data_IF_867292897035
#
_entry.id   IF_867292897035
#
_cell.length_a   1.000
_cell.length_b   1.000
_cell.length_c   1.000
_cell.angle_alpha   90.00
_cell.angle_beta   90.00
_cell.angle_gamma   90.00
#
_symmetry.space_group_name_H-M   'P 1'
#
loop_
_entity.id
_entity.type
_entity.pdbx_description
1 polymer ?
#
# COMPACT_ATOMS: atom_id res chain seq x y z
N UNK A 1 14.52 -19.14 -39.26
CA UNK A 1 15.15 -19.07 -40.39
C UNK A 1 15.19 -19.97 -40.85
N UNK A 2 15.08 -21.62 -41.26
CA UNK A 2 14.49 -22.41 -41.60
C UNK A 2 13.09 -22.51 -42.03
N UNK A 3 11.95 -21.45 -41.24
CA UNK A 3 10.64 -21.85 -41.35
C UNK A 3 10.56 -20.52 -42.52
N UNK A 4 11.40 -19.54 -43.13
CA UNK A 4 10.86 -18.47 -43.86
C UNK A 4 11.50 -19.02 -45.61
N UNK A 5 12.16 -19.88 -45.69
CA UNK A 5 12.34 -20.51 -47.08
C UNK A 5 11.43 -21.77 -47.47
N UNK A 6 10.63 -22.32 -46.83
CA UNK A 6 9.55 -22.80 -46.79
C UNK A 6 8.21 -22.42 -47.30
N UNK A 7 8.31 -20.63 -47.16
CA UNK A 7 7.06 -20.22 -47.49
C UNK A 7 7.34 -19.76 -48.64
N UNK A 8 8.25 -19.36 -49.16
CA UNK A 8 8.53 -18.91 -50.61
C UNK A 8 8.35 -20.15 -51.65
N UNK A 9 8.16 -21.17 -51.46
CA UNK A 9 7.98 -21.78 -52.82
C UNK A 9 6.23 -21.85 -53.09
N UNK A 10 5.49 -21.35 -52.78
CA UNK A 10 3.98 -21.19 -53.04
C UNK A 10 3.51 -20.45 -53.51
N UNK A 11 3.03 -20.15 -54.70
CA UNK A 11 2.23 -18.79 -55.78
C UNK A 11 1.98 -18.21 -54.98
N UNK A 12 1.48 -17.64 -53.28
CA UNK A 12 1.12 -16.69 -53.03
C UNK A 12 1.44 -16.09 -51.63
N UNK A 13 3.49 -16.60 -51.91
CA UNK A 13 4.33 -16.26 -50.37
C UNK A 13 4.52 -14.37 -50.81
N UNK A 14 4.96 -13.85 -51.37
CA UNK A 14 4.88 -12.53 -51.35
C UNK A 14 3.54 -12.13 -50.83
N UNK A 15 2.04 -12.22 -50.94
CA UNK A 15 1.46 -11.46 -50.76
C UNK A 15 0.85 -11.86 -48.75
N UNK A 16 1.21 -13.27 -48.61
CA UNK A 16 1.53 -13.88 -47.10
C UNK A 16 2.67 -13.04 -46.46
N UNK A 17 4.08 -12.49 -47.28
CA UNK A 17 5.18 -11.95 -46.14
C UNK A 17 4.31 -10.63 -45.89
N UNK A 18 3.92 -9.51 -46.87
CA UNK A 18 3.86 -9.00 -46.09
C UNK A 18 2.24 -8.48 -45.93
N UNK A 19 1.59 -9.20 -45.81
CA UNK A 19 0.26 -9.16 -45.04
C UNK A 19 1.05 -9.33 -43.17
N UNK A 20 2.01 -10.54 -43.25
CA UNK A 20 2.76 -10.62 -42.27
C UNK A 20 3.61 -9.32 -41.23
N UNK A 21 4.24 -8.70 -42.54
CA UNK A 21 4.89 -7.07 -42.08
C UNK A 21 4.01 -6.44 -41.70
N UNK A 22 2.92 -6.32 -42.93
CA UNK A 22 1.64 -5.29 -42.38
C UNK A 22 0.98 -5.77 -40.62
N UNK A 23 1.03 -6.92 -40.49
CA UNK A 23 0.44 -7.25 -38.93
C UNK A 23 1.83 -6.83 -38.30
N UNK A 24 2.36 -7.00 -38.22
CA UNK A 24 3.99 -6.59 -37.14
C UNK A 24 3.68 -5.22 -37.39
N UNK A 25 3.93 -4.44 -38.31
CA UNK A 25 3.73 -2.77 -38.02
C UNK A 25 2.36 -2.24 -37.66
N UNK A 26 1.54 -3.04 -37.42
CA UNK A 26 0.40 -2.44 -37.13
C UNK A 26 0.37 -2.98 -35.21
N UNK A 27 1.03 -4.15 -35.02
CA UNK A 27 1.15 -4.72 -33.20
C UNK A 27 2.29 -3.62 -32.77
N UNK A 28 3.20 -3.55 -33.60
CA UNK A 28 4.39 -1.86 -33.56
C UNK A 28 3.47 -0.82 -32.66
N UNK A 29 2.94 -0.40 -33.70
CA UNK A 29 2.28 1.02 -33.28
C UNK A 29 1.18 0.98 -32.11
N UNK A 30 0.89 -0.09 -32.14
CA UNK A 30 -0.60 -0.08 -31.31
C UNK A 30 0.87 -0.15 -29.97
N UNK A 31 1.61 -0.77 -29.41
CA UNK A 31 2.20 -0.66 -28.20
C UNK A 31 3.08 0.61 -28.36
N UNK A 32 3.81 1.01 -29.37
CA UNK A 32 3.90 2.50 -29.35
C UNK A 32 3.06 3.19 -28.70
N UNK A 33 1.35 3.38 -29.41
CA UNK A 33 0.49 4.10 -28.14
C UNK A 33 0.09 3.57 -26.88
N UNK A 34 0.24 2.15 -26.81
CA UNK A 34 0.40 2.34 -25.48
C UNK A 34 1.25 2.58 -24.51
N UNK A 35 2.40 2.57 -25.08
CA UNK A 35 3.57 3.59 -24.30
C UNK A 35 3.41 4.75 -24.10
N UNK A 36 2.85 5.47 -25.40
CA UNK A 36 2.09 6.96 -25.13
C UNK A 36 2.02 7.06 -23.70
N UNK A 37 0.85 6.29 -23.77
CA UNK A 37 -0.34 6.75 -23.32
C UNK A 37 0.33 6.61 -21.72
N UNK A 38 1.09 5.43 -21.18
CA UNK A 38 1.43 5.38 -20.06
C UNK A 38 2.78 6.57 -19.30
N UNK A 39 3.45 6.95 -20.55
CA UNK A 39 4.32 7.95 -20.40
C UNK A 39 3.61 9.53 -19.96
N UNK A 40 2.06 9.62 -21.32
CA UNK A 40 1.50 10.51 -20.51
C UNK A 40 0.94 10.93 -19.02
N UNK A 41 0.76 9.54 -18.82
CA UNK A 41 0.09 9.00 -16.79
C UNK A 41 1.51 9.52 -16.26
N UNK A 42 2.34 9.02 -16.56
CA UNK A 42 3.83 9.53 -15.72
C UNK A 42 4.10 10.78 -15.95
N UNK A 43 3.52 11.41 -16.53
CA UNK A 43 4.08 12.94 -16.87
C UNK A 43 3.14 13.78 -16.07
N UNK A 44 1.54 13.01 -16.21
CA UNK A 44 0.92 14.20 -15.56
C UNK A 44 0.59 13.77 -13.61
N UNK A 45 1.10 12.90 -13.81
CA UNK A 45 1.71 12.56 -12.41
C UNK A 45 2.83 13.13 -11.58
N UNK A 46 3.40 13.49 -12.32
CA UNK A 46 4.88 13.98 -12.23
C UNK A 46 4.25 15.48 -12.22
N UNK A 47 3.72 16.06 -12.87
CA UNK A 47 3.02 17.66 -12.91
C UNK A 47 2.10 17.99 -11.39
N UNK A 48 1.52 16.52 -11.48
CA UNK A 48 0.57 16.81 -9.96
C UNK A 48 1.74 17.14 -8.81
N UNK A 49 2.99 15.97 -9.13
CA UNK A 49 3.91 16.39 -8.34
C UNK A 49 4.36 17.43 -7.89
N UNK A 50 4.62 18.36 -9.09
CA UNK A 50 5.69 18.91 -8.86
C UNK A 50 4.52 20.65 -8.86
N UNK A 51 3.16 20.52 -8.49
CA UNK A 51 2.48 21.37 -7.99
C UNK A 51 1.99 21.37 -6.79
N UNK A 52 2.89 20.36 -6.25
CA UNK A 52 3.25 20.28 -4.88
C UNK A 52 4.16 21.13 -4.09
N UNK A 53 4.07 22.07 -3.50
CA UNK A 53 5.44 22.58 -3.13
C UNK A 53 7.16 21.64 -2.84
N UNK A 54 7.43 21.41 -3.71
CA UNK A 54 8.90 20.66 -3.45
C UNK A 54 9.49 20.82 -2.12
N UNK A 55 9.32 19.89 -1.29
CA UNK A 55 10.56 20.19 -0.24
C UNK A 55 11.84 20.44 -0.61
N UNK A 56 12.09 21.86 0.12
CA UNK A 56 13.10 22.31 -0.30
C UNK A 56 14.22 21.88 -0.60
N UNK A 57 15.12 21.92 -1.84
CA UNK A 57 16.59 21.55 -2.02
C UNK A 57 17.46 21.71 -0.92
N UNK A 58 17.30 21.91 -0.12
CA UNK A 58 18.48 21.89 1.08
C UNK A 58 19.21 20.76 1.82
N UNK A 59 20.52 20.31 1.04
CA UNK A 59 21.45 19.55 0.93
C UNK A 59 21.33 17.93 2.15
N UNK A 60 22.01 17.32 1.71
CA UNK A 60 21.97 15.78 2.38
C UNK A 60 22.27 16.08 4.05
N UNK A 61 21.32 15.43 4.75
CA UNK A 61 21.84 14.37 5.00
C UNK A 61 20.78 12.90 5.59
N UNK A 62 21.67 11.61 5.00
CA UNK A 62 20.92 10.89 4.86
C UNK A 62 19.87 10.39 4.29
N UNK A 63 19.86 9.63 2.88
CA UNK A 63 18.84 8.93 2.49
C UNK A 63 19.43 7.31 3.39
N UNK A 64 19.76 6.97 4.29
CA UNK A 64 19.80 6.01 5.47
C UNK A 64 18.70 6.38 6.21
N UNK A 65 18.84 7.82 6.32
CA UNK A 65 17.43 7.86 7.41
C UNK A 65 16.29 7.52 6.78
N UNK A 66 16.17 8.11 5.80
CA UNK A 66 14.55 7.51 4.84
C UNK A 66 14.68 5.91 4.90
N UNK A 67 15.51 5.13 4.45
CA UNK A 67 15.49 3.55 4.53
C UNK A 67 15.29 3.66 6.19
N UNK A 68 16.10 3.85 7.06
CA UNK A 68 15.68 3.46 8.46
C UNK A 68 14.52 3.57 8.83
N UNK A 69 13.45 4.54 8.58
CA UNK A 69 11.89 4.88 8.71
C UNK A 69 11.24 4.08 8.16
N UNK A 70 11.71 3.67 7.03
CA UNK A 70 10.64 2.85 5.66
C UNK A 70 11.16 1.13 6.37
N UNK A 71 12.01 0.87 7.24
CA UNK A 71 12.25 -0.05 7.79
C UNK A 71 11.65 -0.61 9.04
N UNK A 72 11.73 0.60 9.76
CA UNK A 72 11.19 0.41 11.03
C UNK A 72 9.68 0.22 11.15
N UNK A 73 9.01 1.28 10.17
CA UNK A 73 7.54 0.84 9.98
C UNK A 73 7.00 -0.41 9.12
N UNK A 74 7.56 -0.79 8.08
CA UNK A 74 7.80 -1.93 7.75
C UNK A 74 7.92 -3.07 9.26
N UNK A 75 8.76 -3.40 9.65
CA UNK A 75 8.60 -4.26 10.53
C UNK A 75 7.70 -4.15 11.64
N UNK A 76 7.33 -2.72 12.31
CA UNK A 76 6.15 -2.36 13.16
C UNK A 76 4.95 -3.60 12.56
N UNK A 77 4.40 -3.12 11.14
CA UNK A 77 3.81 -3.47 10.60
C UNK A 77 3.60 -5.03 10.64
N UNK A 78 5.02 -5.84 9.91
CA UNK A 78 4.96 -7.15 10.25
C UNK A 78 4.52 -7.99 11.35
N UNK A 79 4.86 -7.06 12.60
CA UNK A 79 4.62 -7.21 13.89
C UNK A 79 3.55 -7.53 14.25
N UNK A 80 2.83 -6.23 13.99
CA UNK A 80 1.19 -6.41 14.31
C UNK A 80 0.54 -7.59 13.46
N UNK A 81 1.16 -7.56 12.39
CA UNK A 81 0.36 -8.59 11.36
C UNK A 81 0.67 -10.05 11.87
N UNK A 82 1.71 -10.46 12.36
CA UNK A 82 1.72 -11.73 12.93
C UNK A 82 1.21 -12.28 14.28
N UNK A 83 1.30 -10.97 15.25
CA UNK A 83 0.35 -10.90 16.40
C UNK A 83 -1.00 -10.68 16.22
N UNK A 84 -1.68 -10.82 14.97
CA UNK A 84 -3.02 -10.19 14.71
C UNK A 84 -3.32 -12.21 13.56
N UNK A 85 -2.44 -12.50 13.18
CA UNK A 85 -2.52 -13.99 12.92
C UNK A 85 -2.53 -14.82 14.14
N UNK A 86 -1.90 -14.86 15.14
CA UNK A 86 -1.51 -15.52 16.57
C UNK A 86 -2.76 -15.63 17.29
N UNK A 87 -2.79 -14.34 16.92
CA UNK A 87 -4.86 -14.45 17.72
C UNK A 87 -6.12 -14.66 17.64
N UNK A 88 -5.46 -14.59 15.84
CA UNK A 88 -6.95 -15.17 15.32
C UNK A 88 -6.47 -16.69 15.60
N UNK A 89 -5.93 -17.76 15.56
CA UNK A 89 -5.29 -18.71 15.69
C UNK A 89 -6.24 -19.46 17.23
N UNK A 90 -5.70 -18.75 18.62
CA UNK A 90 -5.75 -18.62 19.67
C UNK A 90 -7.56 -18.80 19.89
N UNK A 91 -8.31 -17.26 19.09
CA UNK A 91 -9.78 -17.18 19.19
C UNK A 91 -10.01 -18.29 18.97
N UNK A 92 -10.15 -18.56 17.66
CA UNK A 92 -10.75 -19.83 16.58
C UNK A 92 -10.72 -20.95 17.08
N UNK A 93 -9.20 -21.50 17.81
CA UNK A 93 -8.92 -22.75 18.73
C UNK A 93 -9.85 -22.75 19.70
N UNK A 94 -10.15 -21.32 20.65
CA UNK A 94 -10.84 -21.55 21.35
C UNK A 94 -12.32 -21.62 21.45
N UNK A 95 -12.70 -21.32 20.57
CA UNK A 95 -14.36 -21.15 19.60
C UNK A 95 -14.55 -22.55 19.27
N UNK A 96 -13.51 -23.64 19.01
CA UNK A 96 -13.87 -24.75 18.40
C UNK A 96 -14.16 -25.55 19.81
N UNK A 97 -12.72 -24.91 20.33
CA UNK A 97 -12.61 -25.99 21.99
C UNK A 97 -14.47 -25.88 23.19
N UNK A 98 -14.83 -24.47 22.63
CA UNK A 98 -16.00 -24.51 23.74
C UNK A 98 -17.38 -24.71 23.09
N UNK A 99 -17.18 -24.49 21.79
CA UNK A 99 -18.24 -26.19 21.41
C UNK A 99 -18.24 -27.51 21.48
N UNK A 100 -17.26 -28.16 21.04
CA UNK A 100 -16.76 -29.54 21.78
C UNK A 100 -17.04 -29.85 23.36
N UNK A 101 -16.31 -28.72 23.65
CA UNK A 101 -16.79 -28.95 25.14
C UNK A 101 -18.05 -28.51 26.16
N UNK A 102 -18.72 -27.95 25.53
CA UNK A 102 -20.03 -27.13 25.89
C UNK A 102 -20.00 -26.24 26.87
N UNK A 103 -18.52 -25.68 27.18
CA UNK A 103 -18.33 -24.74 28.09
C UNK A 103 -18.15 -22.86 27.22
N UNK A 104 -18.81 -22.84 26.96
CA UNK A 104 -19.53 -21.44 26.07
C UNK A 104 -18.32 -20.55 26.59
N UNK A 105 -18.47 -20.12 28.31
CA UNK A 105 -17.81 -19.05 28.88
C UNK A 105 -16.16 -19.00 28.66
N UNK A 106 -15.64 -19.92 28.01
CA UNK A 106 -14.10 -20.13 27.90
C UNK A 106 -14.09 -18.92 27.33
N UNK A 107 -14.82 -19.28 25.72
CA UNK A 107 -14.45 -18.49 24.71
C UNK A 107 -14.72 -16.84 25.23
N UNK A 108 -15.66 -17.02 25.97
CA UNK A 108 -16.11 -15.55 26.44
C UNK A 108 -14.58 -14.89 27.42
N UNK A 109 -14.18 -15.80 28.14
CA UNK A 109 -12.86 -15.36 28.72
C UNK A 109 -11.53 -15.19 27.66
N UNK A 110 -11.27 -15.79 27.04
CA UNK A 110 -10.60 -15.17 25.86
C UNK A 110 -10.50 -14.13 25.75
N UNK A 111 -12.09 -13.71 24.57
CA UNK A 111 -12.40 -12.39 23.90
C UNK A 111 -12.02 -11.40 24.90
N UNK A 112 -12.10 -11.77 26.25
CA UNK A 112 -12.08 -10.08 27.15
C UNK A 112 -10.73 -10.38 27.26
N UNK A 113 -9.85 -11.14 27.40
CA UNK A 113 -8.15 -10.94 27.12
C UNK A 113 -8.03 -10.76 26.25
N UNK A 114 -8.64 -10.65 25.07
CA UNK A 114 -8.04 -10.18 23.74
C UNK A 114 -8.05 -8.65 23.74
N UNK A 115 -9.27 -8.01 23.87
CA UNK A 115 -9.99 -6.63 24.39
C UNK A 115 -9.24 -6.14 25.07
N UNK A 116 -8.82 -6.54 26.29
CA UNK A 116 -8.05 -6.17 26.91
C UNK A 116 -6.23 -5.61 26.59
N UNK A 117 -5.81 -6.95 26.22
CA UNK A 117 -4.27 -6.99 25.20
C UNK A 117 -4.52 -5.81 24.34
N UNK A 118 -5.73 -6.16 23.08
CA UNK A 118 -5.65 -5.32 22.09
C UNK A 118 -5.96 -3.77 22.90
N UNK A 119 -6.20 -3.44 23.38
CA UNK A 119 -6.57 -1.91 23.86
C UNK A 119 -5.13 -1.32 24.72
N UNK A 120 -4.29 -2.12 25.04
CA UNK A 120 -3.18 -1.60 25.46
C UNK A 120 -1.91 -1.60 24.25
N UNK A 121 -1.95 -2.80 23.43
CA UNK A 121 -1.25 -2.77 22.10
C UNK A 121 -1.89 -1.71 20.95
N UNK A 122 -3.24 -0.54 21.24
CA UNK A 122 -3.66 -0.05 20.75
C UNK A 122 -3.48 1.97 21.48
N UNK A 123 -3.48 1.86 22.56
CA UNK A 123 -3.19 2.82 23.20
C UNK A 123 -1.80 3.19 23.16
N UNK A 124 -0.63 1.97 23.17
CA UNK A 124 0.96 2.33 22.78
C UNK A 124 1.05 1.89 20.94
N UNK A 125 0.42 1.77 20.28
CA UNK A 125 0.59 2.47 19.01
C UNK A 125 0.01 3.64 18.61
N UNK A 126 -0.84 4.62 18.95
CA UNK A 126 -1.62 5.53 18.93
C UNK A 126 -0.27 6.53 19.58
N UNK A 127 0.76 6.20 21.06
CA UNK A 127 1.73 7.03 20.92
C UNK A 127 2.76 6.74 19.76
N UNK A 128 2.80 6.17 19.32
CA UNK A 128 4.04 6.21 18.14
C UNK A 128 3.87 6.64 16.79
N UNK A 129 2.58 6.58 16.58
CA UNK A 129 2.17 6.80 15.05
C UNK A 129 1.27 8.56 15.33
N UNK A 130 2.40 9.31 14.04
CA UNK A 130 1.89 10.12 13.44
C UNK A 130 1.31 10.29 12.29
N UNK A 131 0.67 11.37 11.60
CA UNK A 131 0.11 11.12 10.21
C UNK A 131 0.23 12.51 9.45
N UNK A 132 0.67 12.83 8.51
CA UNK A 132 0.75 13.33 7.36
C UNK A 132 -0.15 13.96 6.60
N UNK A 133 -0.65 15.36 6.64
CA UNK A 133 -1.48 15.57 5.92
C UNK A 133 -1.29 15.68 4.09
N UNK A 134 -1.73 15.71 3.20
CA UNK A 134 -1.24 15.40 1.75
C UNK A 134 -1.25 16.77 0.94
N UNK A 135 -2.42 17.39 1.42
CA UNK A 135 -2.38 19.14 1.39
C UNK A 135 -1.74 19.89 1.97
N UNK A 136 -1.78 20.28 3.15
CA UNK A 136 -1.17 21.16 3.79
C UNK A 136 0.29 20.58 4.38
N UNK A 137 0.62 19.43 4.79
CA UNK A 137 1.99 18.81 4.64
C UNK A 137 2.32 18.64 6.42
N UNK A 138 1.03 18.74 7.23
CA UNK A 138 1.05 19.27 8.62
C UNK A 138 1.38 17.63 9.06
N UNK A 139 2.19 17.93 9.90
CA UNK A 139 2.05 16.41 10.69
C UNK A 139 1.31 16.46 11.95
N UNK A 140 0.34 15.63 12.53
CA UNK A 140 -0.77 15.89 13.46
C UNK A 140 -0.65 14.36 14.25
N UNK A 141 -1.36 14.34 15.46
CA UNK A 141 -1.95 12.92 15.83
C UNK A 141 -3.60 12.49 15.99
N UNK A 142 -4.12 12.61 15.45
CA UNK A 142 -5.63 12.22 14.98
C UNK A 142 -6.51 11.91 16.63
N UNK A 143 -7.28 11.86 17.05
CA UNK A 143 -8.27 11.25 17.86
C UNK A 143 -8.12 9.88 17.43
N UNK A 144 -7.72 9.08 18.73
CA UNK A 144 -7.88 7.65 18.69
C UNK A 144 -8.73 6.73 18.61
N UNK A 145 -10.44 7.38 18.96
CA UNK A 145 -11.62 6.81 18.39
C UNK A 145 -11.85 6.87 16.30
N UNK A 146 -11.11 8.03 16.19
CA UNK A 146 -11.10 8.40 14.26
C UNK A 146 -10.50 7.31 13.93
N UNK A 147 -9.37 7.31 14.52
CA UNK A 147 -7.89 6.19 14.12
C UNK A 147 -8.82 4.81 13.91
N UNK A 148 -9.56 4.28 15.09
CA UNK A 148 -9.98 3.46 15.43
C UNK A 148 -10.88 2.99 13.92
N UNK A 149 -11.91 3.70 14.13
CA UNK A 149 -12.82 4.07 12.81
C UNK A 149 -12.57 4.58 11.51
N UNK A 150 -11.73 4.45 10.61
CA UNK A 150 -11.22 5.05 9.93
C UNK A 150 -11.01 4.13 9.01
N UNK A 151 -11.83 4.13 7.47
CA UNK A 151 -10.89 3.43 6.53
C UNK A 151 -9.22 3.38 6.49
N UNK A 152 -8.91 2.34 6.11
CA UNK A 152 -7.37 2.34 6.28
C UNK A 152 -7.21 1.57 5.14
N UNK A 153 -5.84 1.67 4.42
CA UNK A 153 -5.16 0.95 3.64
C UNK A 153 -3.34 0.87 4.33
N UNK A 154 -3.06 0.07 3.70
CA UNK A 154 -1.80 -0.69 4.64
C UNK A 154 -0.69 0.45 5.13
N UNK A 155 -0.80 2.09 4.38
CA UNK A 155 0.00 2.80 4.23
C UNK A 155 -0.63 4.35 4.88
N UNK A 156 -1.74 4.63 4.77
CA UNK A 156 -2.95 5.36 4.57
C UNK A 156 -4.02 5.12 5.70
N UNK A 157 -4.45 5.93 6.53
CA UNK A 157 -5.98 6.16 7.01
C UNK A 157 -6.39 7.12 6.59
N UNK A 158 -8.13 6.90 6.35
CA UNK A 158 -8.92 8.52 6.32
C UNK A 158 -9.04 8.59 7.44
N UNK A 159 -8.58 10.21 7.26
CA UNK A 159 -8.32 11.10 8.65
C UNK A 159 -8.78 12.65 8.43
N UNK A 160 -9.85 13.34 9.16
CA UNK A 160 -9.29 14.84 9.42
C UNK A 160 -8.48 15.61 9.90
N UNK A 161 -7.96 16.71 8.74
CA UNK A 161 -6.84 17.12 9.49
C UNK A 161 -7.33 18.04 10.25
N UNK A 162 -6.70 18.32 11.22
CA UNK A 162 -6.89 19.38 12.08
C UNK A 162 -6.42 21.10 11.64
N UNK A 163 -5.85 20.79 10.43
CA UNK A 163 -5.05 22.28 10.23
C UNK A 163 -5.78 22.84 8.94
N UNK A 164 -6.36 21.85 7.81
CA UNK A 164 -7.72 21.92 6.75
C UNK A 164 -8.76 21.43 6.87
N UNK A 165 -9.04 21.09 7.87
CA UNK A 165 -10.60 20.38 8.41
C UNK A 165 -11.08 19.39 7.22
N UNK A 166 -10.38 18.95 6.50
CA UNK A 166 -10.58 17.82 5.64
C UNK A 166 -10.65 16.29 5.04
N UNK A 167 -11.62 15.71 5.27
CA UNK A 167 -11.53 14.01 5.29
C UNK A 167 -10.88 13.70 4.31
N UNK A 168 -9.73 13.10 4.61
CA UNK A 168 -8.75 12.08 3.48
C UNK A 168 -8.13 11.49 3.79
N UNK A 169 -7.12 10.69 2.82
CA UNK A 169 -5.96 9.48 3.34
C UNK A 169 -4.60 10.38 3.50
N UNK A 170 -4.54 10.60 5.12
CA UNK A 170 -3.41 10.45 5.44
C UNK A 170 -2.25 9.55 5.80
N UNK A 171 -0.88 10.16 5.16
CA UNK A 171 0.17 8.74 5.63
C UNK A 171 0.06 8.93 7.06
N UNK A 172 0.63 7.55 7.63
CA UNK A 172 1.00 7.28 8.40
C UNK A 172 2.82 7.35 8.20
N UNK A 173 3.14 7.86 9.81
CA UNK A 173 4.65 8.20 9.70
C UNK A 173 4.92 7.90 11.42
N UNK A 174 6.12 7.93 11.62
CA UNK A 174 6.25 7.81 13.29
C UNK A 174 6.86 9.33 13.81
N UNK A 175 6.32 9.73 14.88
CA UNK A 175 6.91 10.57 15.95
C UNK A 175 8.43 11.08 15.56
N UNK A 176 8.70 12.21 15.79
CA UNK A 176 10.15 12.46 15.56
C UNK A 176 11.50 12.23 16.75
N UNK A 177 10.03 12.29 18.15
CA UNK A 177 10.87 11.82 19.21
C UNK A 177 11.39 10.08 19.51
N UNK A 178 10.46 9.47 18.29
CA UNK A 178 10.95 8.21 18.56
C UNK A 178 11.99 7.42 17.46
N UNK A 179 12.80 8.48 16.83
CA UNK A 179 13.65 8.53 15.88
C UNK A 179 14.52 7.65 16.30
#
# INVERSE_FOLDING_TARGET
IDDIASIYQQDNGENIIKALIDERIFVIEKEVEGQKIKLQDAKSFREQLNAIPVITPASMPNIAYILKRKERLKHYRIQLFIIGIIVGIIQGASFVYSLFSRKWWIYLVVEVLIIIFGSILFKKYMHIVAYICPECHTVFRPNGKEVFWARHTYRTRKLTCPCCNKKRFCVETLREEDL
#
